data_IF_880023102395
#
_entry.id   IF_880023102395
#
_cell.length_a   1.000
_cell.length_b   1.000
_cell.length_c   1.000
_cell.angle_alpha   90.00
_cell.angle_beta   90.00
_cell.angle_gamma   90.00
#
_symmetry.space_group_name_H-M   'P 1'
#
loop_
_entity.id
_entity.type
_entity.pdbx_description
1 polymer ?
#
# COMPACT_ATOMS: atom_id res chain seq x y z
N UNK A 1 20.50 43.80 12.04
CA UNK A 1 21.12 42.45 13.63
C UNK A 1 20.73 41.43 12.14
N UNK A 2 21.61 40.99 11.05
CA UNK A 2 21.49 39.26 10.28
C UNK A 2 21.51 38.41 11.48
N UNK A 3 20.43 37.67 11.20
CA UNK A 3 20.15 36.37 12.07
C UNK A 3 20.85 35.01 11.46
N UNK A 4 21.89 34.77 11.73
CA UNK A 4 22.56 33.71 10.52
C UNK A 4 22.03 32.22 11.39
N UNK A 5 21.16 31.33 10.62
CA UNK A 5 20.82 30.32 10.98
C UNK A 5 21.42 29.22 10.33
N UNK A 6 22.18 28.41 11.50
CA UNK A 6 22.70 27.19 10.95
C UNK A 6 21.89 26.37 11.15
N UNK A 7 21.51 25.49 10.24
CA UNK A 7 20.93 24.11 10.50
C UNK A 7 21.81 23.09 10.21
N UNK A 8 22.38 22.24 11.69
CA UNK A 8 22.78 20.78 11.55
C UNK A 8 21.82 19.80 11.01
N UNK A 9 21.66 19.41 9.89
CA UNK A 9 21.23 18.19 9.19
C UNK A 9 21.33 17.01 10.49
N UNK A 10 20.65 16.99 11.51
CA UNK A 10 21.37 15.45 12.42
C UNK A 10 20.27 14.50 11.92
N UNK A 11 21.18 13.24 11.32
CA UNK A 11 20.54 11.94 10.79
C UNK A 11 20.08 11.26 12.19
N UNK A 12 18.95 11.54 12.45
CA UNK A 12 18.96 10.55 13.64
C UNK A 12 17.82 9.22 12.89
N UNK A 13 18.39 7.66 13.39
CA UNK A 13 18.55 7.06 12.67
C UNK A 13 16.72 6.49 13.52
N UNK A 14 15.55 6.29 13.69
CA UNK A 14 14.90 5.85 14.32
C UNK A 14 14.87 3.99 14.27
N UNK A 15 14.32 3.08 15.57
CA UNK A 15 14.29 2.15 15.30
C UNK A 15 12.73 1.39 14.70
N UNK A 16 12.16 2.93 14.17
CA UNK A 16 10.87 2.31 13.63
C UNK A 16 10.80 3.15 12.43
N UNK A 17 12.17 3.07 11.57
CA UNK A 17 12.30 4.20 10.67
C UNK A 17 12.59 3.25 9.54
N UNK A 18 11.48 3.45 8.36
CA UNK A 18 11.78 2.67 7.39
C UNK A 18 12.95 2.44 6.48
N UNK A 19 13.82 1.00 6.58
CA UNK A 19 15.11 0.27 6.17
C UNK A 19 14.74 1.69 4.85
N UNK A 20 15.95 2.37 4.30
CA UNK A 20 16.37 3.15 3.23
C UNK A 20 16.55 2.14 1.66
N UNK A 21 16.31 0.73 1.81
CA UNK A 21 16.30 0.06 0.64
C UNK A 21 14.84 0.57 0.32
N UNK A 22 14.68 0.41 -0.93
CA UNK A 22 13.63 1.02 -2.04
C UNK A 22 13.05 -0.74 -1.84
N UNK A 23 11.62 -1.28 -1.26
CA UNK A 23 11.25 -2.31 -1.62
C UNK A 23 10.02 -2.27 -2.50
N UNK A 24 10.36 -3.45 -3.32
CA UNK A 24 9.23 -3.14 -4.68
C UNK A 24 7.93 -3.85 -3.43
N UNK A 25 7.09 -2.89 -2.77
CA UNK A 25 5.71 -3.70 -2.87
C UNK A 25 4.59 -3.99 -3.60
N UNK A 26 4.66 -3.18 -4.69
CA UNK A 26 3.19 -3.59 -5.44
C UNK A 26 3.79 -5.20 -6.11
N UNK A 27 4.83 -5.39 -6.08
CA UNK A 27 5.14 -6.72 -6.53
C UNK A 27 5.09 -7.83 -5.49
N UNK A 28 5.40 -7.93 -4.43
CA UNK A 28 4.85 -8.49 -2.50
C UNK A 28 3.26 -8.54 -2.71
N UNK A 29 2.84 -7.14 -2.83
CA UNK A 29 1.13 -7.07 -2.36
C UNK A 29 0.36 -8.30 -4.20
N UNK A 30 1.16 -8.29 -5.00
CA UNK A 30 0.65 -9.01 -5.91
C UNK A 30 0.98 -10.74 -5.22
N UNK A 31 1.73 -10.87 -5.40
CA UNK A 31 2.38 -12.51 -4.50
C UNK A 31 1.49 -12.81 -3.55
N UNK A 32 1.18 -12.11 -2.68
CA UNK A 32 0.61 -12.52 -1.21
C UNK A 32 -1.04 -12.46 -1.57
N UNK A 33 -1.17 -11.55 -2.49
CA UNK A 33 -2.86 -12.02 -2.70
C UNK A 33 -2.94 -13.28 -3.48
N UNK A 34 -2.12 -13.80 -4.23
CA UNK A 34 -2.91 -15.02 -5.10
C UNK A 34 -2.90 -16.14 -3.83
N UNK A 35 -1.21 -16.45 -2.59
CA UNK A 35 -1.62 -17.16 -1.88
C UNK A 35 -2.75 -16.85 -0.67
N UNK A 36 -2.98 -15.61 -0.12
CA UNK A 36 -4.19 -15.66 0.37
C UNK A 36 -5.59 -16.03 0.18
N UNK A 37 -5.71 -15.91 -1.25
CA UNK A 37 -6.57 -16.07 -2.26
C UNK A 37 -6.98 -17.73 -2.12
N UNK A 38 -5.74 -18.53 -2.50
CA UNK A 38 -5.67 -19.97 -2.34
C UNK A 38 -6.29 -20.16 -0.94
N UNK A 39 -5.57 -20.11 0.02
CA UNK A 39 -5.10 -20.43 1.62
C UNK A 39 -7.06 -20.02 2.29
N UNK A 40 -8.00 -18.74 1.50
CA UNK A 40 -9.28 -18.73 1.96
C UNK A 40 -9.56 -19.44 1.29
N UNK A 41 -9.84 -20.02 0.13
CA UNK A 41 -10.45 -21.01 -0.90
C UNK A 41 -10.55 -22.57 -0.19
N UNK A 42 -9.46 -22.89 0.20
CA UNK A 42 -8.78 -24.54 1.24
C UNK A 42 -9.65 -24.43 2.34
N UNK A 43 -10.12 -22.96 2.73
CA UNK A 43 -10.03 -22.72 4.66
C UNK A 43 -8.84 -22.95 5.37
N UNK A 44 -8.02 -22.74 5.37
CA UNK A 44 -6.45 -22.74 5.78
C UNK A 44 -6.08 -21.67 6.49
N UNK A 45 -7.08 -20.65 6.54
CA UNK A 45 -6.06 -19.28 6.95
C UNK A 45 -7.66 -18.62 7.54
N UNK A 46 -7.85 -18.25 8.96
CA UNK A 46 -8.70 -17.35 9.99
C UNK A 46 -8.92 -16.12 8.94
N UNK A 47 -10.07 -15.05 9.13
CA UNK A 47 -9.71 -13.74 8.99
C UNK A 47 -9.25 -12.58 9.49
N UNK A 48 -8.80 -13.41 10.96
CA UNK A 48 -7.83 -12.43 11.88
C UNK A 48 -6.31 -12.33 11.24
N UNK A 49 -6.03 -13.63 11.01
CA UNK A 49 -4.84 -14.46 10.09
C UNK A 49 -4.49 -13.31 8.84
N UNK A 50 -5.48 -13.42 8.31
CA UNK A 50 -5.93 -12.76 6.75
C UNK A 50 -5.22 -11.70 7.17
N UNK A 51 -6.09 -10.90 7.93
CA UNK A 51 -6.06 -9.53 8.28
C UNK A 51 -4.74 -9.29 9.04
N UNK A 52 -3.77 -9.40 9.37
CA UNK A 52 -2.50 -9.63 9.68
C UNK A 52 -1.66 -9.91 8.93
N UNK A 53 -1.93 -10.65 8.03
CA UNK A 53 -0.91 -10.95 7.16
C UNK A 53 -0.71 -9.63 5.80
N UNK A 54 -1.64 -9.39 4.90
CA UNK A 54 -1.57 -8.18 4.76
C UNK A 54 -1.09 -6.99 4.77
N UNK A 55 -1.99 -6.50 6.42
CA UNK A 55 -1.34 -5.45 6.86
C UNK A 55 0.59 -5.73 7.24
N UNK A 56 0.92 -6.26 6.89
CA UNK A 56 2.24 -6.28 7.34
C UNK A 56 3.04 -6.28 5.92
N UNK A 57 2.14 -5.92 5.08
CA UNK A 57 2.65 -6.20 3.52
C UNK A 57 2.57 -4.90 2.54
N UNK A 58 1.26 -4.15 2.88
CA UNK A 58 0.78 -3.33 2.32
C UNK A 58 0.97 -2.08 3.31
N UNK A 59 1.48 -0.89 2.84
CA UNK A 59 2.06 0.88 2.96
C UNK A 59 0.20 1.02 3.19
N UNK A 60 -0.79 0.45 4.48
CA UNK A 60 -1.26 1.05 5.13
C UNK A 60 -2.14 2.74 4.95
N UNK A 61 -0.81 3.35 4.51
CA UNK A 61 -0.81 5.16 4.42
C UNK A 61 -0.93 5.81 3.18
N UNK A 62 -1.70 6.53 3.30
CA UNK A 62 -2.22 6.91 1.79
C UNK A 62 -1.68 7.87 1.88
N UNK A 63 -0.21 7.75 1.10
CA UNK A 63 0.41 8.66 1.05
C UNK A 63 0.12 9.53 -0.36
N UNK A 64 0.36 10.87 -0.27
CA UNK A 64 -0.68 11.82 -1.39
C UNK A 64 -0.12 10.98 -2.84
N UNK A 65 -1.05 10.41 -3.39
CA UNK A 65 -1.02 10.09 -5.03
C UNK A 65 -1.18 11.53 -5.75
N UNK A 66 0.20 11.18 -6.69
CA UNK A 66 -0.12 12.65 -7.49
C UNK A 66 -1.21 13.26 -7.95
N UNK A 67 -1.47 14.70 -7.24
CA UNK A 67 -2.68 15.12 -7.13
C UNK A 67 -2.22 16.03 -8.65
N UNK A 68 -1.80 15.63 -9.07
CA UNK A 68 -2.13 16.10 -10.76
C UNK A 68 -2.19 15.42 -11.44
N UNK A 69 -2.39 14.25 -11.12
CA UNK A 69 -2.79 13.10 -11.86
C UNK A 69 -4.46 12.43 -10.83
N UNK A 70 -4.41 12.85 -9.93
CA UNK A 70 -5.58 12.02 -9.26
C UNK A 70 -6.03 13.32 -8.32
N UNK A 71 -6.35 14.39 -9.11
CA UNK A 71 -7.21 15.30 -8.24
C UNK A 71 -7.98 14.74 -7.57
N UNK A 72 -8.78 15.25 -6.24
CA UNK A 72 -9.90 14.71 -5.29
C UNK A 72 -11.04 15.07 -5.89
N UNK A 73 -11.56 14.49 -6.93
CA UNK A 73 -13.34 14.90 -7.56
C UNK A 73 -14.07 14.77 -6.58
N UNK A 74 -14.87 15.65 -5.62
CA UNK A 74 -16.03 15.98 -5.32
C UNK A 74 -16.17 15.00 -4.11
N UNK A 75 -14.77 15.49 -3.26
CA UNK A 75 -15.05 14.22 -1.56
C UNK A 75 -14.92 12.90 -1.70
N UNK A 76 -14.87 12.26 -3.06
CA UNK A 76 -14.16 10.60 -3.06
C UNK A 76 -12.46 10.41 -2.57
N UNK A 77 -12.58 9.95 -1.22
CA UNK A 77 -11.04 9.87 -0.68
C UNK A 77 -10.97 8.73 -1.66
N UNK A 78 -9.68 8.56 -1.78
CA UNK A 78 -9.14 7.82 -2.81
C UNK A 78 -9.10 6.39 -2.49
N UNK A 79 -9.50 5.04 -3.04
CA UNK A 79 -9.48 3.85 -2.78
C UNK A 79 -8.23 3.21 -2.16
N UNK A 80 -7.78 3.46 -0.56
CA UNK A 80 -6.74 2.83 -0.10
C UNK A 80 -6.72 1.31 -0.52
N UNK A 81 -5.49 1.34 -0.41
CA UNK A 81 -4.51 -0.25 -1.09
C UNK A 81 -5.60 -1.65 0.22
N UNK A 82 -5.61 -0.84 1.18
CA UNK A 82 -6.00 -1.72 2.06
C UNK A 82 -7.92 -2.27 1.92
N UNK A 83 -9.00 -1.13 1.77
CA UNK A 83 -9.71 -1.24 0.99
C UNK A 83 -10.10 -1.98 -0.27
N UNK A 84 -9.09 -1.90 -1.13
CA UNK A 84 -8.95 -2.60 -2.40
C UNK A 84 -9.07 -4.08 -2.14
N UNK A 85 -7.91 -4.37 -1.26
CA UNK A 85 -7.78 -5.72 -0.78
C UNK A 85 -8.22 -6.52 0.20
N UNK A 86 -9.30 -5.88 0.82
CA UNK A 86 -10.22 -6.80 1.81
C UNK A 86 -11.31 -6.65 0.31
N UNK A 87 -12.08 -6.03 -0.24
CA UNK A 87 -12.89 -6.00 -1.41
C UNK A 87 -12.60 -7.20 -2.02
N UNK A 88 -11.36 -7.66 -2.99
CA UNK A 88 -10.84 -8.33 -3.76
C UNK A 88 -10.76 -10.00 -3.16
N UNK A 89 -10.40 -9.75 -1.83
CA UNK A 89 -10.37 -11.19 -1.23
C UNK A 89 -11.49 -11.95 -0.79
N UNK A 90 -12.95 -10.66 -0.37
CA UNK A 90 -14.65 -10.40 -0.20
C UNK A 90 -14.91 -11.35 -1.36
N UNK A 91 -14.57 -10.87 -2.53
CA UNK A 91 -15.41 -10.87 -3.74
C UNK A 91 -14.62 -11.98 -4.46
N UNK A 92 -13.22 -12.64 -3.88
CA UNK A 92 -12.90 -13.57 -4.39
C UNK A 92 -12.51 -13.50 -6.42
N UNK A 93 -11.89 -11.63 -6.35
CA UNK A 93 -11.42 -11.82 -7.67
C UNK A 93 -10.31 -12.79 -8.23
N UNK A 94 -10.15 -12.65 -9.48
CA UNK A 94 -9.53 -13.30 -10.15
C UNK A 94 -8.46 -12.78 -10.38
N UNK A 95 -7.06 -13.09 -9.94
CA UNK A 95 -5.38 -12.45 -9.83
C UNK A 95 -5.55 -11.93 -11.21
N UNK A 96 -6.05 -11.79 -12.19
CA UNK A 96 -5.79 -10.88 -13.29
C UNK A 96 -6.86 -9.20 -13.31
N UNK A 97 -7.76 -9.41 -12.33
CA UNK A 97 -8.51 -8.34 -12.33
C UNK A 97 -7.64 -7.40 -10.97
N UNK A 98 -7.42 -8.01 -9.99
CA UNK A 98 -6.55 -7.80 -8.92
C UNK A 98 -5.36 -6.88 -9.37
N UNK A 99 -4.43 -7.45 -10.06
CA UNK A 99 -3.44 -7.33 -11.25
C UNK A 99 -3.44 -5.67 -11.64
N UNK A 100 -4.67 -5.55 -12.19
CA UNK A 100 -5.14 -4.30 -13.21
C UNK A 100 -5.23 -3.14 -12.11
N UNK A 101 -6.13 -3.60 -11.50
CA UNK A 101 -6.55 -2.52 -10.36
C UNK A 101 -5.43 -1.83 -9.93
N UNK A 102 -4.45 -3.02 -9.48
CA UNK A 102 -3.70 -2.48 -8.41
C UNK A 102 -2.24 -2.01 -9.26
N UNK A 103 -2.15 -1.87 -10.26
CA UNK A 103 -1.31 -1.08 -11.62
C UNK A 103 -1.92 0.45 -11.55
N UNK A 104 -3.38 0.01 -11.88
CA UNK A 104 -3.81 1.38 -11.88
C UNK A 104 -3.47 2.33 -11.03
N UNK A 105 -3.42 1.76 -9.99
CA UNK A 105 -3.61 2.33 -8.36
C UNK A 105 -1.61 3.14 -8.13
N UNK A 106 -0.70 2.03 -8.76
CA UNK A 106 0.55 2.52 -8.62
C UNK A 106 1.22 3.21 -9.92
N UNK A 107 0.61 3.09 -10.89
CA UNK A 107 0.25 4.41 -11.87
C UNK A 107 0.37 5.82 -11.40
N UNK A 108 -1.09 5.92 -10.50
CA UNK A 108 -1.41 7.16 -10.05
C UNK A 108 -0.48 8.18 -9.19
N UNK A 109 0.19 7.01 -8.21
CA UNK A 109 1.33 7.13 -7.52
C UNK A 109 2.97 7.49 -8.02
N UNK A 110 2.80 7.54 -9.30
CA UNK A 110 4.17 7.28 -9.67
C UNK A 110 3.72 9.07 -9.87
N UNK A 111 5.26 10.00 -10.27
CA UNK A 111 4.94 11.01 -10.80
C UNK A 111 5.32 11.04 -12.67
#
# INVERSE_FOLDING_TARGET
KSSDRIANLLQASSAFGKTMESVDRTKMTKLIYQVLLDRKKYHQISPDETKAVWASVLDGYAFPTNLDLDSPMEGLVIEDLWTLMERALTEEWPFDRFNKCLNDAAIRRNP
#
